data_IF_926791280628
#
_entry.id   IF_926791280628
#
_cell.length_a   1.000
_cell.length_b   1.000
_cell.length_c   1.000
_cell.angle_alpha   90.00
_cell.angle_beta   90.00
_cell.angle_gamma   90.00
#
_symmetry.space_group_name_H-M   'P 1'
#
loop_
_entity.id
_entity.type
_entity.pdbx_description
1 polymer ?
#
# COMPACT_ATOMS: atom_id res chain seq x y z
N UNK A 1 -6.53 -6.28 -15.19
CA UNK A 1 -4.69 -5.44 -15.06
C UNK A 1 -3.81 -5.68 -16.01
N UNK A 2 -3.13 -4.31 -16.11
CA UNK A 2 -2.39 -4.23 -17.55
C UNK A 2 -1.01 -3.90 -17.24
N UNK A 3 -0.79 -3.97 -15.90
CA UNK A 3 0.88 -3.76 -15.28
C UNK A 3 1.64 -5.24 -15.49
N UNK A 4 2.74 -4.76 -16.40
CA UNK A 4 3.82 -5.96 -16.83
C UNK A 4 4.49 -6.59 -16.20
N UNK A 5 4.31 -5.71 -14.52
CA UNK A 5 5.40 -5.47 -13.44
C UNK A 5 4.11 -6.79 -12.35
N UNK A 6 2.93 -6.33 -12.55
CA UNK A 6 2.37 -7.34 -11.32
C UNK A 6 2.08 -9.13 -12.45
N UNK A 7 2.18 -9.06 -13.85
CA UNK A 7 2.24 -10.24 -14.74
C UNK A 7 3.38 -11.22 -13.96
N UNK A 8 4.67 -10.25 -14.11
CA UNK A 8 6.13 -10.55 -13.32
C UNK A 8 6.32 -10.86 -11.76
N UNK A 9 5.19 -10.33 -11.14
CA UNK A 9 5.25 -10.67 -9.59
C UNK A 9 5.96 -9.71 -8.75
N UNK A 10 6.55 -8.90 -9.39
CA UNK A 10 7.22 -7.53 -8.51
C UNK A 10 6.80 -6.56 -8.67
N UNK A 11 5.57 -6.06 -8.88
CA UNK A 11 4.71 -4.65 -8.76
C UNK A 11 4.13 -4.68 -7.50
N UNK A 12 4.96 -3.99 -6.31
CA UNK A 12 4.30 -4.17 -4.81
C UNK A 12 3.02 -3.01 -4.82
N UNK A 13 2.29 -2.27 -5.74
CA UNK A 13 1.37 -1.82 -6.15
C UNK A 13 0.22 -2.42 -6.22
N UNK A 14 0.10 -3.30 -7.37
CA UNK A 14 -0.84 -3.76 -8.04
C UNK A 14 -0.99 -5.47 -7.08
N UNK A 15 -0.32 -5.79 -6.05
CA UNK A 15 -0.48 -6.95 -5.38
C UNK A 15 -0.97 -7.48 -4.60
N UNK A 16 -1.84 -5.64 -4.26
CA UNK A 16 -3.07 -5.45 -2.94
C UNK A 16 -4.35 -5.53 -3.33
N UNK A 17 -4.86 -5.59 -4.99
CA UNK A 17 -5.57 -4.49 -6.02
C UNK A 17 -7.08 -5.80 -5.54
N UNK A 18 -6.46 -7.12 -5.81
CA UNK A 18 -7.24 -8.57 -5.27
C UNK A 18 -7.61 -8.50 -4.06
N UNK A 19 -7.21 -7.85 -2.95
CA UNK A 19 -7.67 -8.25 -1.81
C UNK A 19 -8.32 -6.99 -1.11
N UNK A 20 -9.74 -7.18 -0.17
CA UNK A 20 -10.52 -6.53 0.14
C UNK A 20 -9.45 -5.21 0.77
N UNK A 21 -10.59 -3.96 0.72
CA UNK A 21 -9.68 -2.70 1.62
C UNK A 21 -9.04 -3.22 2.87
N UNK A 22 -9.77 -3.89 3.68
CA UNK A 22 -10.00 -4.49 5.08
C UNK A 22 -8.44 -4.95 4.91
N UNK A 23 -8.30 -5.99 4.40
CA UNK A 23 -7.01 -6.94 4.19
C UNK A 23 -6.09 -6.54 3.93
N UNK A 24 -5.85 -5.13 2.94
CA UNK A 24 -4.68 -4.29 3.00
C UNK A 24 -4.47 -3.36 3.68
N UNK A 25 -5.28 -3.20 4.84
CA UNK A 25 -5.12 -2.62 5.89
C UNK A 25 -4.46 -3.10 7.27
N UNK A 26 -5.05 -4.22 7.27
CA UNK A 26 -4.24 -5.12 8.71
C UNK A 26 -2.79 -5.51 7.50
N UNK A 27 -2.92 -5.96 6.83
CA UNK A 27 -1.06 -5.92 6.31
C UNK A 27 -0.32 -4.48 6.09
N UNK A 28 -0.58 -4.12 5.91
CA UNK A 28 0.44 -2.36 5.57
C UNK A 28 0.60 -2.80 7.02
N UNK A 29 -0.82 -2.08 7.74
CA UNK A 29 0.04 -1.74 9.63
C UNK A 29 0.28 -2.90 10.15
N UNK A 30 0.29 -4.27 10.04
CA UNK A 30 1.19 -5.23 10.48
C UNK A 30 2.85 -5.01 9.94
N UNK A 31 3.21 -4.58 8.53
CA UNK A 31 4.04 -4.22 8.02
C UNK A 31 5.05 -3.13 8.67
N UNK A 32 3.92 -1.91 8.73
CA UNK A 32 4.18 -1.01 9.48
C UNK A 32 5.02 -0.80 10.95
N UNK A 33 4.29 -1.22 11.44
CA UNK A 33 4.57 -2.14 13.30
C UNK A 33 5.78 -3.33 12.86
N UNK A 34 6.39 -3.65 12.09
CA UNK A 34 7.48 -4.30 11.89
C UNK A 34 8.44 -3.36 11.65
N UNK A 35 8.35 -2.22 10.61
CA UNK A 35 9.59 -1.85 9.90
C UNK A 35 9.81 -0.75 11.30
N UNK A 36 8.70 -0.06 12.15
CA UNK A 36 9.28 0.94 13.82
C UNK A 36 9.31 0.11 14.94
N UNK A 37 9.60 -1.24 14.95
CA UNK A 37 9.66 -1.93 15.79
C UNK A 37 11.20 -1.12 16.98
N UNK A 38 11.74 -0.94 16.10
CA UNK A 38 13.30 -0.15 17.27
C UNK A 38 12.77 0.93 17.35
N UNK A 39 11.34 1.85 16.90
CA UNK A 39 11.50 3.41 17.09
C UNK A 39 10.81 3.51 17.90
N UNK A 40 10.57 4.46 19.17
CA UNK A 40 9.84 4.47 19.89
C UNK A 40 8.73 5.44 19.83
N UNK A 41 7.26 4.89 19.29
CA UNK A 41 6.44 5.16 18.84
C UNK A 41 5.32 5.45 19.81
N UNK A 42 4.65 6.81 19.94
CA UNK A 42 4.16 7.11 21.22
C UNK A 42 2.52 6.98 20.77
N UNK A 43 2.19 6.67 19.77
CA UNK A 43 0.82 6.13 19.46
C UNK A 43 0.86 6.06 17.96
N UNK A 44 -0.19 4.95 17.73
CA UNK A 44 -0.40 4.29 16.54
C UNK A 44 -2.01 4.77 16.53
N UNK A 45 -2.07 5.41 15.10
CA UNK A 45 -3.44 5.82 14.62
C UNK A 45 -3.77 5.21 13.78
N UNK A 46 -5.24 4.77 14.00
CA UNK A 46 -5.89 3.96 13.47
C UNK A 46 -5.96 3.94 11.87
N UNK A 47 -6.06 3.60 10.87
CA UNK A 47 -5.83 3.78 9.49
C UNK A 47 -7.08 4.16 9.07
N UNK A 48 -7.81 5.70 9.04
CA UNK A 48 -8.59 6.39 8.47
C UNK A 48 -9.19 6.59 7.01
N UNK A 49 -9.77 5.07 6.56
CA UNK A 49 -10.21 4.72 5.52
C UNK A 49 -11.45 5.31 5.02
N UNK A 50 -11.62 6.51 4.81
CA UNK A 50 -12.52 7.12 4.18
C UNK A 50 -13.76 7.07 2.83
N UNK A 51 -14.18 6.52 2.89
CA UNK A 51 -15.48 5.38 1.44
C UNK A 51 -15.66 7.16 1.02
N UNK A 52 -15.19 7.22 -0.06
CA UNK A 52 -15.69 7.80 -1.39
C UNK A 52 -14.81 9.35 -1.88
N UNK A 53 -13.16 9.36 -0.99
CA UNK A 53 -12.38 9.64 -1.60
C UNK A 53 -11.60 9.01 -2.26
N UNK A 54 -11.54 8.98 -3.90
CA UNK A 54 -10.44 8.50 -4.62
C UNK A 54 -8.84 9.07 -3.96
N UNK A 55 -8.38 8.36 -3.66
CA UNK A 55 -6.69 9.12 -3.63
C UNK A 55 -5.83 9.35 -4.94
N UNK A 56 -5.27 10.27 -5.00
CA UNK A 56 -4.71 10.49 -6.12
C UNK A 56 -3.52 9.13 -6.43
N UNK A 57 -3.52 8.40 -7.34
CA UNK A 57 -2.82 7.55 -7.25
C UNK A 57 -1.48 8.60 -8.02
N UNK A 58 -0.45 8.62 -7.75
CA UNK A 58 0.77 8.88 -7.76
C UNK A 58 1.15 7.96 -8.70
N UNK A 59 0.90 8.06 -10.48
CA UNK A 59 1.54 7.56 -11.58
C UNK A 59 3.05 8.24 -11.65
N UNK A 60 4.56 7.92 -11.00
CA UNK A 60 5.51 7.18 -11.06
C UNK A 60 6.01 6.95 -12.39
N UNK A 61 5.31 8.06 -13.75
CA UNK A 61 5.26 7.69 -15.25
C UNK A 61 6.45 8.60 -15.51
N UNK A 62 7.30 8.31 -15.25
CA UNK A 62 9.10 8.99 -15.49
C UNK A 62 10.44 8.42 -15.53
N UNK A 63 10.54 7.32 -15.88
CA UNK A 63 12.17 6.71 -16.75
C UNK A 63 11.56 5.61 -17.37
N UNK A 64 11.99 5.32 -18.30
CA UNK A 64 13.39 5.80 -19.54
C UNK A 64 12.79 5.97 -20.60
N UNK A 65 13.59 6.28 -21.99
CA UNK A 65 13.50 6.35 -23.09
C UNK A 65 12.62 5.52 -24.33
#
# INVERSE_FOLDING_TARGET
MQCALYHAGRCRSCQWITQSVNEQLSAKTADLHRLLAGLPVEQWCGADWRPGTAFPQQSENGRER
#
